data_IF_348271582285
#
_entry.id   IF_348271582285
#
_cell.length_a   1.000
_cell.length_b   1.000
_cell.length_c   1.000
_cell.angle_alpha   90.00
_cell.angle_beta   90.00
_cell.angle_gamma   90.00
#
_symmetry.space_group_name_H-M   'P 1'
#
loop_
_entity.id
_entity.type
_entity.pdbx_description
1 polymer ?
#
# COMPACT_ATOMS: atom_id res chain seq x y z
N UNK A 1 17.50 -20.01 -9.61
CA UNK A 1 18.37 -19.47 -8.38
C UNK A 1 16.90 -19.87 -7.38
N UNK A 2 17.41 -20.64 -6.23
CA UNK A 2 16.10 -20.64 -5.27
C UNK A 2 16.18 -18.95 -4.96
N UNK A 3 15.00 -19.03 -3.99
CA UNK A 3 15.11 -17.59 -2.90
C UNK A 3 15.61 -17.90 -1.59
N UNK A 4 16.83 -17.28 -1.77
CA UNK A 4 17.64 -16.89 -0.52
C UNK A 4 16.62 -16.41 0.94
N UNK A 5 15.24 -15.74 0.42
CA UNK A 5 14.16 -14.83 1.22
C UNK A 5 12.91 -15.88 0.89
N UNK A 6 12.26 -16.34 1.92
CA UNK A 6 11.02 -16.55 1.76
C UNK A 6 9.70 -15.68 2.25
N UNK A 7 8.94 -15.46 1.42
CA UNK A 7 7.53 -14.51 1.72
C UNK A 7 6.73 -15.90 1.80
N UNK A 8 5.60 -15.88 3.41
CA UNK A 8 4.39 -16.44 3.14
C UNK A 8 3.44 -15.54 3.90
N UNK A 9 2.57 -15.00 3.56
CA UNK A 9 1.48 -14.43 3.49
C UNK A 9 -0.30 -14.87 3.79
N UNK A 10 -0.82 -14.43 4.84
CA UNK A 10 -2.15 -15.15 4.95
C UNK A 10 -3.41 -13.35 4.86
N UNK A 11 -4.77 -13.74 4.79
CA UNK A 11 -5.19 -12.81 5.22
C UNK A 11 -5.90 -12.82 6.26
N UNK A 12 -5.48 -11.33 7.32
CA UNK A 12 -6.38 -11.60 8.60
C UNK A 12 -7.88 -11.28 8.59
N UNK A 13 -8.11 -10.26 7.93
CA UNK A 13 -9.16 -9.89 7.45
C UNK A 13 -9.34 -8.31 6.90
N UNK A 14 -10.46 -7.51 6.83
CA UNK A 14 -10.98 -6.85 6.04
C UNK A 14 -11.56 -5.48 6.62
N UNK A 15 -11.18 -4.23 6.88
CA UNK A 15 -12.03 -3.06 6.99
C UNK A 15 -12.46 -2.10 6.17
N UNK A 16 -12.83 -1.31 6.08
CA UNK A 16 -13.56 -0.19 5.23
C UNK A 16 -13.18 1.38 6.19
N UNK A 17 -12.82 2.54 5.77
CA UNK A 17 -12.80 3.55 6.64
C UNK A 17 -12.82 5.00 5.99
N UNK A 18 -13.71 6.15 6.46
CA UNK A 18 -13.39 7.00 5.67
C UNK A 18 -12.46 7.89 5.69
N UNK A 19 -12.03 8.14 4.46
CA UNK A 19 -11.22 9.52 4.54
C UNK A 19 -11.08 10.74 5.64
N UNK A 20 -12.33 10.83 5.73
CA UNK A 20 -12.46 11.98 6.55
C UNK A 20 -12.74 11.88 8.41
N UNK A 21 -12.57 10.17 8.38
CA UNK A 21 -12.40 9.88 9.51
C UNK A 21 -11.92 8.76 9.70
N UNK A 22 -10.63 8.71 9.72
CA UNK A 22 -9.38 7.77 9.45
C UNK A 22 -9.75 6.27 11.10
N UNK A 23 -9.67 6.99 12.09
CA UNK A 23 -10.04 6.32 13.42
C UNK A 23 -11.81 5.66 13.23
N UNK A 24 -12.81 5.82 12.21
CA UNK A 24 -13.68 5.45 12.09
C UNK A 24 -13.61 4.05 11.38
N UNK A 25 -14.08 2.71 11.81
CA UNK A 25 -13.53 1.53 10.84
C UNK A 25 -15.11 0.53 10.64
N UNK A 26 -15.50 0.27 9.60
CA UNK A 26 -16.08 -1.08 9.83
C UNK A 26 -15.54 -1.69 9.38
N UNK A 27 -15.36 -3.06 10.11
CA UNK A 27 -15.05 -4.45 9.82
C UNK A 27 -15.95 -5.46 8.81
N UNK A 28 -14.94 -5.92 7.66
CA UNK A 28 -15.64 -7.34 7.03
C UNK A 28 -15.22 -6.58 5.59
N UNK A 29 -15.99 -7.22 4.52
CA UNK A 29 -16.24 -7.00 3.02
C UNK A 29 -17.21 -6.06 2.44
N UNK A 30 -18.30 -5.76 2.83
CA UNK A 30 -19.78 -5.39 2.79
C UNK A 30 -19.36 -3.79 1.93
N UNK A 31 -18.45 -3.29 2.34
CA UNK A 31 -18.30 -1.60 1.21
C UNK A 31 -16.98 -2.08 0.10
N UNK A 32 -16.99 -3.10 -0.06
CA UNK A 32 -16.49 -3.49 -1.67
C UNK A 32 -16.68 -3.22 -2.65
N UNK A 33 -15.96 -2.18 -2.96
CA UNK A 33 -16.45 -1.83 -4.75
C UNK A 33 -16.42 -3.32 -5.41
N UNK A 34 -17.28 -3.70 -6.19
CA UNK A 34 -17.57 -4.29 -7.22
C UNK A 34 -16.74 -4.09 -8.76
N UNK A 35 -15.85 -4.51 -9.21
CA UNK A 35 -15.45 -4.10 -10.65
C UNK A 35 -16.77 -4.69 -11.80
N UNK A 36 -17.01 -3.73 -12.79
CA UNK A 36 -17.75 -3.43 -13.97
C UNK A 36 -16.64 -3.00 -15.08
N UNK A 37 -16.69 -4.29 -15.69
CA UNK A 37 -15.76 -4.19 -16.96
C UNK A 37 -16.20 -3.20 -18.05
N UNK A 38 -16.28 -2.05 -18.20
CA UNK A 38 -17.39 -1.11 -19.13
C UNK A 38 -16.49 -0.97 -20.33
N UNK A 39 -16.55 -1.88 -21.03
CA UNK A 39 -15.68 -0.86 -22.55
C UNK A 39 -16.76 -0.11 -22.96
N UNK A 40 -17.77 0.36 -22.73
CA UNK A 40 -18.24 1.34 -23.22
C UNK A 40 -17.94 2.80 -22.64
N UNK A 41 -17.23 2.81 -21.31
CA UNK A 41 -15.99 3.72 -21.14
C UNK A 41 -15.32 4.27 -21.83
N UNK A 42 -14.68 3.80 -22.86
CA UNK A 42 -13.68 4.09 -23.55
C UNK A 42 -14.13 5.32 -24.99
N UNK A 43 -13.77 5.90 -24.98
CA UNK A 43 -13.52 7.50 -25.10
C UNK A 43 -13.91 8.37 -24.47
N UNK A 44 -14.12 8.08 -22.82
CA UNK A 44 -14.44 9.00 -21.80
C UNK A 44 -13.68 9.95 -21.82
N UNK A 45 -13.82 11.42 -21.10
CA UNK A 45 -12.88 11.72 -20.89
C UNK A 45 -13.02 11.83 -19.40
N UNK A 46 -11.36 11.80 -18.77
CA UNK A 46 -11.34 11.70 -17.63
C UNK A 46 -11.15 12.95 -16.94
N UNK A 47 -11.52 14.08 -17.83
CA UNK A 47 -11.26 15.09 -16.70
C UNK A 47 -12.59 15.99 -16.66
N UNK A 48 -13.95 15.49 -16.81
CA UNK A 48 -14.97 15.88 -16.40
C UNK A 48 -15.17 16.05 -14.93
N UNK A 49 -15.20 17.35 -14.21
CA UNK A 49 -15.29 17.48 -12.47
C UNK A 49 -13.83 17.77 -11.85
N UNK A 50 -12.87 17.77 -13.39
CA UNK A 50 -11.44 18.45 -12.40
C UNK A 50 -11.32 19.19 -11.73
N UNK A 51 -12.15 20.27 -12.21
CA UNK A 51 -12.08 21.82 -11.77
C UNK A 51 -12.25 22.27 -10.09
N UNK A 52 -13.27 21.21 -9.54
CA UNK A 52 -13.98 20.61 -8.35
C UNK A 52 -13.24 20.07 -7.65
N UNK A 53 -12.17 18.99 -7.89
CA UNK A 53 -11.33 18.34 -7.23
C UNK A 53 -10.86 18.90 -5.94
N UNK A 54 -10.99 18.59 -5.21
CA UNK A 54 -9.75 19.00 -3.97
C UNK A 54 -9.82 17.46 -3.24
N UNK A 55 -7.71 17.75 -3.21
CA UNK A 55 -7.04 16.80 -2.72
C UNK A 55 -7.07 17.07 -0.85
N UNK A 56 -7.83 16.88 -0.70
CA UNK A 56 -8.14 17.01 1.11
C UNK A 56 -7.82 16.58 1.92
N UNK A 57 -8.27 15.09 1.43
CA UNK A 57 -7.45 13.86 2.36
C UNK A 57 -6.08 13.65 1.79
N UNK A 58 -5.63 13.81 2.93
CA UNK A 58 -3.92 13.63 2.86
C UNK A 58 -3.56 12.39 3.14
N UNK A 59 -2.26 11.43 3.24
CA UNK A 59 -2.63 10.24 2.73
C UNK A 59 -2.42 9.37 4.37
N UNK A 60 -2.94 8.84 4.42
CA UNK A 60 -3.27 8.02 6.11
C UNK A 60 -1.95 7.44 6.44
N UNK A 61 -1.69 7.71 7.69
CA UNK A 61 -0.90 6.89 8.54
C UNK A 61 -0.89 5.37 9.17
N UNK A 62 -1.47 5.40 9.96
CA UNK A 62 -1.72 3.85 10.40
C UNK A 62 -3.14 4.13 11.16
N UNK A 63 -3.79 5.09 11.12
CA UNK A 63 -4.64 5.51 12.18
C UNK A 63 -6.34 4.02 11.94
N UNK A 64 -6.38 3.66 10.51
CA UNK A 64 -7.34 2.69 10.22
C UNK A 64 -6.65 1.13 10.32
N UNK A 65 -5.42 1.40 10.87
CA UNK A 65 -4.72 -0.25 11.10
C UNK A 65 -4.45 -0.49 12.52
N UNK A 66 -4.46 0.84 12.81
CA UNK A 66 -4.52 0.81 15.03
C UNK A 66 -5.94 0.53 15.43
N UNK A 67 -6.63 1.01 14.39
CA UNK A 67 -8.19 0.77 14.99
C UNK A 67 -8.45 -1.02 14.77
N UNK A 68 -8.08 -1.15 13.71
CA UNK A 68 -8.44 -2.63 13.44
C UNK A 68 -7.86 -3.63 13.93
N UNK A 69 -6.51 -3.45 14.80
CA UNK A 69 -5.95 -4.42 16.09
C UNK A 69 -6.85 -3.91 17.09
N UNK A 70 -7.14 -3.10 17.44
CA UNK A 70 -7.77 -3.01 18.54
C UNK A 70 -9.25 -3.88 18.41
N UNK A 71 -9.91 -3.34 17.44
CA UNK A 71 -11.27 -3.88 17.20
C UNK A 71 -11.11 -5.63 17.30
N UNK A 72 -10.08 -6.40 16.74
CA UNK A 72 -9.65 -7.64 16.79
C UNK A 72 -9.13 -8.04 17.73
N UNK A 73 -8.56 -7.35 18.67
CA UNK A 73 -7.72 -7.64 19.51
C UNK A 73 -8.55 -9.18 20.48
N UNK A 74 -8.00 -9.64 21.47
CA UNK A 74 -8.83 -10.40 22.14
C UNK A 74 -8.94 -9.51 23.98
N UNK A 75 -9.54 -9.26 24.86
CA UNK A 75 -9.71 -8.76 25.79
C UNK A 75 -8.30 -9.06 26.78
N UNK A 76 -7.97 -8.24 27.08
CA UNK A 76 -6.59 -8.61 28.05
C UNK A 76 -4.96 -9.06 27.37
N UNK A 77 -5.63 -9.47 25.99
CA UNK A 77 -3.63 -9.76 25.43
C UNK A 77 -3.28 -8.91 25.19
N UNK A 78 -1.94 -8.66 25.31
CA UNK A 78 -0.38 -8.00 25.21
C UNK A 78 -0.78 -7.73 23.34
N UNK A 79 -0.25 -6.67 23.38
CA UNK A 79 0.06 -5.94 21.75
C UNK A 79 0.59 -7.20 20.77
N UNK A 80 1.90 -7.94 20.96
CA UNK A 80 3.28 -8.39 20.79
C UNK A 80 2.08 -9.88 20.24
N UNK A 81 1.53 -10.35 21.35
CA UNK A 81 0.40 -11.60 21.05
C UNK A 81 -0.35 -11.64 20.46
N UNK A 82 -1.01 -10.35 20.63
CA UNK A 82 -2.29 -10.03 19.65
C UNK A 82 -2.46 -10.18 18.26
N UNK A 83 -0.87 -9.49 17.72
CA UNK A 83 -1.09 -9.25 16.40
C UNK A 83 0.21 -10.54 16.07
N UNK A 84 0.84 -10.79 16.60
CA UNK A 84 2.43 -12.18 16.55
C UNK A 84 2.80 -11.34 15.24
N UNK A 85 3.64 -10.22 15.51
CA UNK A 85 4.43 -10.11 14.42
C UNK A 85 5.37 -8.76 14.84
N UNK A 86 6.76 -8.83 13.69
CA UNK A 86 7.87 -7.92 14.60
C UNK A 86 7.47 -5.87 14.31
N UNK A 87 6.87 -6.31 12.98
CA UNK A 87 6.69 -5.02 12.68
C UNK A 87 4.61 -4.60 12.22
N UNK A 88 4.95 -3.45 12.40
CA UNK A 88 3.34 -2.85 11.71
C UNK A 88 3.34 -1.87 10.78
N UNK A 89 2.69 -1.63 9.54
CA UNK A 89 2.90 -0.54 8.51
C UNK A 89 1.79 -1.00 7.87
N UNK A 90 2.14 0.03 6.65
CA UNK A 90 0.96 -0.07 5.32
C UNK A 90 1.81 -0.57 4.11
N UNK A 91 1.48 -1.28 3.46
CA UNK A 91 1.98 -2.31 2.38
C UNK A 91 2.86 -1.47 1.20
N UNK A 92 2.07 0.08 1.44
CA UNK A 92 2.69 1.01 0.18
C UNK A 92 4.45 1.12 0.64
N UNK A 93 4.66 1.48 1.73
CA UNK A 93 6.09 1.00 2.76
C UNK A 93 6.73 -0.16 2.68
N UNK A 94 6.34 -0.94 2.46
CA UNK A 94 7.02 -2.38 1.89
C UNK A 94 7.00 -2.69 0.51
N UNK A 95 6.61 -2.13 -0.84
CA UNK A 95 6.75 -2.02 -1.80
C UNK A 95 7.82 -0.97 -1.87
N UNK A 96 8.16 0.01 -1.41
CA UNK A 96 8.78 1.25 -1.72
C UNK A 96 10.17 0.49 -0.98
N UNK A 97 10.09 -0.46 -0.26
CA UNK A 97 11.80 -0.66 0.61
C UNK A 97 11.95 -2.21 -0.75
N UNK A 98 10.87 -3.06 -1.01
CA UNK A 98 11.15 -3.74 -1.95
C UNK A 98 12.06 -3.38 -3.43
N UNK A 99 11.63 -1.53 -3.95
CA UNK A 99 11.94 -1.22 -5.09
C UNK A 99 13.04 -0.16 -5.22
N UNK A 100 13.52 0.00 -3.96
CA UNK A 100 14.15 1.32 -3.46
C UNK A 100 15.38 1.02 -4.37
N UNK A 101 16.18 0.15 -4.10
CA UNK A 101 17.51 -0.19 -4.53
C UNK A 101 17.48 0.38 -5.99
N UNK A 102 16.57 0.43 -6.74
CA UNK A 102 16.70 0.31 -8.24
C UNK A 102 15.47 1.70 -8.70
N UNK A 103 15.02 2.15 -7.36
CA UNK A 103 14.62 3.43 -7.49
C UNK A 103 15.58 4.55 -7.53
N UNK A 104 15.51 5.49 -8.09
CA UNK A 104 16.34 7.08 -8.38
C UNK A 104 16.17 8.18 -7.06
N UNK A 105 14.71 6.97 -5.84
CA UNK A 105 14.18 8.51 -5.07
C UNK A 105 14.75 7.59 -3.64
N UNK A 106 15.07 8.41 -2.76
CA UNK A 106 15.44 8.27 -0.92
C UNK A 106 13.95 8.09 -0.39
N UNK A 107 13.49 7.18 0.45
CA UNK A 107 12.35 7.20 1.14
C UNK A 107 12.92 7.41 2.70
N UNK A 108 12.01 8.69 3.37
CA UNK A 108 11.97 9.27 4.58
C UNK A 108 10.74 8.01 5.51
N UNK A 109 11.10 7.54 5.97
CA UNK A 109 10.12 7.00 7.62
C UNK A 109 10.57 7.29 8.97
N UNK A 110 9.32 6.92 9.86
CA UNK A 110 10.06 6.87 10.99
C UNK A 110 9.42 4.92 11.94
N UNK A 111 10.63 5.36 12.21
CA UNK A 111 10.20 3.08 13.34
C UNK A 111 10.04 3.85 14.92
N UNK A 112 8.98 3.34 15.28
CA UNK A 112 8.52 3.25 16.56
C UNK A 112 8.09 2.26 17.17
N UNK A 113 9.36 2.04 18.26
CA UNK A 113 8.73 0.75 18.79
C UNK A 113 7.99 0.97 20.34
N UNK A 114 7.01 -0.13 20.78
CA UNK A 114 6.25 0.22 21.54
C UNK A 114 5.29 -1.61 22.47
N UNK A 115 5.52 -1.56 23.45
CA UNK A 115 5.31 -3.21 23.93
C UNK A 115 5.46 -4.28 22.62
N UNK A 116 6.98 -4.40 22.52
CA UNK A 116 7.80 -5.55 21.70
C UNK A 116 7.11 -5.30 20.34
N UNK A 117 6.95 -4.35 19.62
CA UNK A 117 6.47 -4.17 18.30
C UNK A 117 6.75 -2.55 17.93
N UNK A 118 7.51 -3.05 16.20
CA UNK A 118 7.91 -1.87 15.69
C UNK A 118 6.78 -1.50 14.54
N UNK A 119 6.23 0.02 14.95
CA UNK A 119 5.70 0.75 14.01
C UNK A 119 6.03 1.79 13.08
N UNK A 120 5.69 1.19 11.66
CA UNK A 120 6.62 2.08 10.57
C UNK A 120 5.79 2.93 10.08
N UNK A 121 5.84 4.34 9.86
CA UNK A 121 5.23 5.08 8.96
C UNK A 121 6.25 6.01 8.41
N UNK A 122 5.56 5.80 7.27
CA UNK A 122 6.41 6.54 5.76
C UNK A 122 6.22 8.19 5.87
N UNK A 123 7.28 9.14 6.04
CA UNK A 123 7.10 10.49 5.95
C UNK A 123 6.99 10.90 4.35
N UNK A 124 5.38 11.35 4.11
CA UNK A 124 5.06 11.90 3.33
C UNK A 124 5.47 13.51 2.82
N UNK A 125 6.54 13.75 2.50
CA UNK A 125 5.96 15.35 2.24
C UNK A 125 5.57 16.17 1.61
N UNK A 126 4.12 16.65 2.09
CA UNK A 126 3.61 17.38 1.65
C UNK A 126 3.77 18.64 0.77
N UNK A 127 4.71 17.98 0.07
CA UNK A 127 4.74 18.95 -1.79
C UNK A 127 3.33 19.85 -2.34
N UNK A 128 3.27 21.07 -2.50
CA UNK A 128 2.18 21.59 -3.45
C UNK A 128 2.43 20.71 -4.62
N UNK A 129 1.62 19.30 -4.83
CA UNK A 129 1.31 19.04 -6.23
C UNK A 129 1.43 19.29 -7.29
N UNK A 130 2.59 19.79 -8.36
CA UNK A 130 2.18 20.34 -9.42
C UNK A 130 1.01 20.14 -10.06
N UNK A 131 -0.14 20.94 -10.73
CA UNK A 131 -1.05 20.78 -11.66
C UNK A 131 -1.11 19.44 -12.26
N UNK A 132 -0.28 19.11 -13.06
CA UNK A 132 0.13 17.72 -13.67
C UNK A 132 0.14 16.43 -12.82
N UNK A 133 0.76 16.47 -11.71
CA UNK A 133 0.40 15.37 -10.62
C UNK A 133 -0.74 15.26 -10.45
N UNK A 134 -1.61 15.91 -9.84
CA UNK A 134 -3.06 16.72 -9.21
C UNK A 134 -3.85 16.14 -10.62
N UNK A 135 -3.91 16.52 -11.81
CA UNK A 135 -4.19 15.72 -12.61
C UNK A 135 -4.23 14.51 -12.98
N UNK A 136 -3.07 13.62 -12.74
CA UNK A 136 -2.83 12.41 -13.17
C UNK A 136 -3.61 11.35 -11.82
N UNK A 137 -3.44 12.19 -10.53
CA UNK A 137 -4.03 11.48 -9.59
C UNK A 137 -5.56 11.57 -9.51
N UNK A 138 -6.67 12.88 -10.23
CA UNK A 138 -7.80 12.64 -10.70
C UNK A 138 -8.09 11.88 -11.77
N UNK A 139 -7.01 11.47 -13.08
CA UNK A 139 -7.58 10.94 -13.74
C UNK A 139 -7.95 9.22 -13.01
N UNK A 140 -6.79 9.18 -12.58
CA UNK A 140 -6.66 7.62 -11.62
C UNK A 140 -8.34 7.53 -11.45
N UNK A 141 -8.26 8.20 -9.94
CA UNK A 141 -9.72 8.33 -9.55
C UNK A 141 -11.42 8.34 -10.97
N UNK A 142 -11.11 8.96 -11.20
CA UNK A 142 -12.23 8.90 -12.19
C UNK A 142 -12.27 7.76 -12.92
N UNK A 143 -11.56 7.36 -13.45
CA UNK A 143 -11.03 5.59 -13.98
C UNK A 143 -11.82 5.02 -13.42
N UNK A 144 -11.19 4.35 -11.60
CA UNK A 144 -12.10 3.53 -10.85
C UNK A 144 -13.15 4.10 -10.80
N UNK A 145 -13.93 5.52 -10.65
CA UNK A 145 -15.29 5.86 -10.58
C UNK A 145 -15.82 4.76 -11.68
N UNK A 146 -15.57 5.08 -13.34
CA UNK A 146 -16.20 4.40 -14.37
C UNK A 146 -15.54 2.63 -14.07
N UNK A 147 -14.98 1.98 -13.53
CA UNK A 147 -14.99 0.49 -13.51
C UNK A 147 -15.41 -0.04 -12.58
N UNK A 148 -16.43 0.63 -11.51
CA UNK A 148 -16.45 0.10 -10.26
C UNK A 148 -18.05 0.20 -9.91
N UNK A 149 -18.70 -0.26 -9.28
CA UNK A 149 -19.82 -0.44 -8.44
C UNK A 149 -19.70 -0.21 -7.25
N UNK A 150 -20.63 0.42 -6.18
CA UNK A 150 -21.64 0.99 -6.66
C UNK A 150 -21.24 3.01 -7.54
N UNK A 151 -22.02 2.52 -9.00
CA UNK A 151 -21.66 4.15 -9.93
C UNK A 151 -21.54 5.27 -8.75
N UNK A 152 -20.69 6.42 -8.63
CA UNK A 152 -21.07 7.60 -8.06
C UNK A 152 -21.51 8.64 -9.02
N UNK A 153 -22.71 9.05 -8.48
CA UNK A 153 -23.71 10.05 -9.13
C UNK A 153 -22.73 11.34 -9.50
N UNK A 154 -21.70 11.46 -8.39
CA UNK A 154 -20.95 12.84 -8.75
C UNK A 154 -20.11 13.00 -10.08
N UNK A 155 -20.07 13.87 -10.86
CA UNK A 155 -19.27 14.07 -12.06
C UNK A 155 -17.53 14.34 -11.30
N UNK A 156 -17.38 14.85 -10.03
CA UNK A 156 -16.08 14.86 -9.76
C UNK A 156 -15.58 13.67 -9.14
N UNK A 157 -14.61 13.15 -9.41
CA UNK A 157 -14.43 11.85 -9.09
C UNK A 157 -13.42 12.31 -7.82
N UNK A 158 -13.51 11.73 -6.52
CA UNK A 158 -13.46 11.93 -4.85
C UNK A 158 -12.37 10.63 -4.53
N UNK A 159 -11.69 10.38 -3.01
CA UNK A 159 -11.67 9.25 -2.24
C UNK A 159 -11.91 10.00 -1.19
N UNK A 160 -13.30 9.51 -1.16
CA UNK A 160 -14.06 9.62 0.31
C UNK A 160 -13.94 8.74 1.40
N UNK A 161 -13.60 7.20 0.91
CA UNK A 161 -13.50 6.31 1.52
C UNK A 161 -12.49 5.31 0.74
N UNK A 162 -12.14 3.62 2.20
CA UNK A 162 -11.09 3.02 1.33
C UNK A 162 -11.30 1.66 1.73
N UNK A 163 -11.12 0.99 0.89
CA UNK A 163 -11.48 -0.74 1.38
C UNK A 163 -10.47 -1.39 1.53
N UNK A 164 -10.09 -1.70 2.74
CA UNK A 164 -8.57 -2.37 2.89
C UNK A 164 -8.47 -3.79 3.52
N UNK A 165 -7.48 -4.63 2.95
CA UNK A 165 -7.22 -6.14 3.36
C UNK A 165 -6.05 -6.41 4.53
N UNK A 166 -5.97 -6.89 5.78
CA UNK A 166 -4.81 -7.04 7.00
C UNK A 166 -3.96 -8.50 6.59
N UNK A 167 -2.79 -8.33 6.86
CA UNK A 167 -2.30 -9.00 6.40
C UNK A 167 -1.04 -10.04 7.50
N UNK A 168 -0.94 -10.69 8.29
CA UNK A 168 0.41 -11.11 8.47
C UNK A 168 1.08 -11.75 7.60
N UNK A 169 2.17 -11.40 7.46
CA UNK A 169 3.60 -11.96 6.49
C UNK A 169 5.06 -12.26 7.51
N UNK A 170 5.20 -13.46 7.10
CA UNK A 170 6.91 -13.89 7.48
C UNK A 170 7.72 -13.64 6.37
N UNK A 171 8.52 -13.46 6.47
CA UNK A 171 10.07 -12.97 5.69
C UNK A 171 11.19 -14.13 6.38
N UNK A 172 11.22 -15.22 5.87
CA UNK A 172 12.51 -16.30 6.38
C UNK A 172 13.45 -16.41 5.58
N UNK A 173 15.14 -17.03 6.19
CA UNK A 173 16.01 -16.80 5.40
C UNK A 173 16.14 -17.53 6.27
N UNK A 174 17.28 -18.60 5.41
CA UNK A 174 17.96 -19.71 6.09
C UNK A 174 18.51 -19.54 7.40
N UNK A 175 18.66 -20.07 8.58
CA UNK A 175 19.44 -20.13 9.73
C UNK A 175 19.46 -18.62 10.55
N UNK A 176 18.42 -18.03 9.86
CA UNK A 176 18.12 -16.47 10.45
C UNK A 176 16.43 -16.83 11.22
N UNK A 177 16.47 -16.01 12.18
CA UNK A 177 14.92 -15.46 13.01
C UNK A 177 13.94 -14.63 11.83
N UNK A 178 13.02 -15.48 11.74
CA UNK A 178 11.38 -15.00 10.80
C UNK A 178 11.66 -13.38 11.44
N UNK A 179 11.34 -12.49 9.88
CA UNK A 179 11.16 -10.97 10.52
C UNK A 179 9.06 -11.15 10.47
N UNK A 180 8.38 -10.99 11.29
CA UNK A 180 7.06 -11.16 10.72
C UNK A 180 6.49 -9.48 10.79
N UNK A 181 5.30 -9.30 9.50
CA UNK A 181 5.12 -7.99 9.02
C UNK A 181 4.30 -8.08 8.99
N UNK A 182 2.38 -7.56 10.31
CA UNK A 182 1.53 -6.74 10.09
C UNK A 182 1.60 -5.81 9.37
N UNK A 183 0.54 -5.74 8.20
CA UNK A 183 -0.01 -4.22 7.02
C UNK A 183 -1.43 -4.69 6.41
N UNK A 184 -2.28 -3.33 6.12
CA UNK A 184 -2.96 -3.18 5.73
C UNK A 184 -2.52 -2.97 4.09
N UNK A 185 -3.23 -3.34 3.03
CA UNK A 185 -3.10 -2.90 1.35
C UNK A 185 -4.72 -2.32 1.08
N UNK A 186 -4.37 -1.06 0.97
CA UNK A 186 -6.13 -0.68 0.11
C UNK A 186 -6.21 -1.79 -1.08
N UNK A 187 -7.34 -2.44 -1.32
CA UNK A 187 -8.40 -2.82 -2.43
C UNK A 187 -8.95 -1.88 -3.39
N UNK A 188 -8.95 -1.70 -4.51
CA UNK A 188 -9.64 -0.88 -5.71
C UNK A 188 -11.07 -1.18 -5.61
N UNK A 189 -11.18 -2.82 -5.64
CA UNK A 189 -12.02 -3.64 -6.24
C UNK A 189 -11.94 -5.26 -5.97
N UNK A 190 -13.44 -5.60 -5.98
CA UNK A 190 -13.26 -7.48 -6.21
C UNK A 190 -14.30 -7.60 -7.80
N UNK A 191 -13.92 -8.91 -8.26
CA UNK A 191 -14.82 -8.91 -9.47
C UNK A 191 -15.67 -9.58 -9.20
N UNK A 192 -16.28 -10.58 -9.49
CA UNK A 192 -17.43 -11.24 -9.67
C UNK A 192 -17.56 -12.64 -9.10
N UNK A 193 -16.34 -12.53 -8.67
CA UNK A 193 -15.50 -13.78 -7.82
C UNK A 193 -14.98 -13.55 -5.90
N UNK A 194 -15.68 -12.58 -5.73
CA UNK A 194 -14.80 -11.52 -4.65
C UNK A 194 -13.52 -11.99 -4.58
N UNK A 195 -12.74 -11.61 -5.94
CA UNK A 195 -11.16 -11.46 -5.61
C UNK A 195 -11.06 -10.44 -5.48
N UNK A 196 -9.82 -9.81 -5.33
CA UNK A 196 -9.05 -8.27 -5.57
C UNK A 196 -8.95 -7.78 -7.03
N UNK A 197 -9.41 -7.00 -7.25
CA UNK A 197 -8.80 -6.43 -8.82
C UNK A 197 -8.18 -5.17 -8.42
N UNK A 198 -6.99 -4.93 -8.79
CA UNK A 198 -6.07 -3.37 -8.99
C UNK A 198 -6.04 -2.95 -10.01
N UNK A 199 -6.49 -1.28 -10.18
CA UNK A 199 -7.02 -0.67 -10.91
C UNK A 199 -6.00 0.49 -11.57
N UNK A 200 -5.37 0.41 -12.73
CA UNK A 200 -4.40 1.34 -12.94
C UNK A 200 -4.53 1.98 -14.40
N UNK A 201 -4.39 3.49 -14.34
CA UNK A 201 -4.03 3.85 -15.76
C UNK A 201 -3.05 4.04 -15.89
N UNK A 202 -2.80 4.10 -16.96
CA UNK A 202 -1.33 4.58 -18.18
C UNK A 202 -1.34 5.46 -19.05
N UNK A 203 -1.06 6.54 -19.19
CA UNK A 203 -0.47 7.86 -20.55
C UNK A 203 0.03 7.39 -21.74
N UNK A 204 0.87 6.07 -21.94
CA UNK A 204 1.55 5.98 -22.97
C UNK A 204 0.71 4.25 -23.56
N UNK A 205 0.98 4.17 -24.28
CA UNK A 205 0.42 2.23 -24.63
C UNK A 205 1.40 1.33 -24.23
N UNK A 206 0.25 0.16 -23.48
CA UNK A 206 1.17 -0.81 -22.76
C UNK A 206 2.32 -1.17 -23.53
N UNK A 207 2.31 -1.39 -24.93
CA UNK A 207 2.95 -2.25 -25.31
C UNK A 207 4.94 -1.74 -24.89
N UNK A 208 4.62 -0.34 -24.84
CA UNK A 208 5.82 0.84 -24.78
C UNK A 208 6.31 1.25 -23.44
N UNK A 209 4.99 0.83 -22.72
CA UNK A 209 4.98 1.33 -20.88
C UNK A 209 5.56 0.77 -20.03
N UNK A 210 6.18 -0.43 -20.20
CA UNK A 210 6.88 -1.21 -19.41
C UNK A 210 8.25 -0.98 -18.92
N UNK A 211 8.42 -0.04 -18.57
CA UNK A 211 9.48 0.86 -17.62
C UNK A 211 9.77 -0.57 -16.39
N UNK A 212 11.03 -0.31 -16.10
CA UNK A 212 11.58 -1.49 -14.68
C UNK A 212 11.16 -1.17 -13.76
N UNK A 213 11.05 0.64 -13.37
CA UNK A 213 10.27 0.62 -12.06
C UNK A 213 8.86 0.59 -11.86
N UNK A 214 8.24 0.75 -12.97
CA UNK A 214 7.03 0.26 -13.01
C UNK A 214 6.10 -0.73 -12.73
N UNK A 215 7.08 -1.36 -13.80
CA UNK A 215 6.73 -3.55 -13.34
C UNK A 215 7.27 -3.36 -12.55
N UNK A 216 8.41 -3.37 -11.95
CA UNK A 216 8.31 -3.55 -10.37
C UNK A 216 7.26 -3.37 -9.51
N UNK A 217 7.33 -1.97 -9.36
CA UNK A 217 6.32 -1.52 -8.50
C UNK A 217 5.14 -1.82 -8.44
N UNK A 218 4.27 -2.42 -9.59
CA UNK A 218 3.29 -2.31 -9.96
C UNK A 218 2.97 -4.48 -9.67
N UNK A 219 3.99 -4.72 -9.84
CA UNK A 219 4.00 -6.30 -9.43
C UNK A 219 4.38 -6.32 -7.75
N UNK A 220 5.23 -5.58 -6.69
CA UNK A 220 5.23 -5.97 -5.53
C UNK A 220 4.36 -5.09 -5.20
N UNK A 221 3.19 -4.39 -5.98
CA UNK A 221 2.27 -3.63 -5.37
C UNK A 221 0.82 -4.91 -5.34
N UNK A 222 0.94 -5.55 -6.30
CA UNK A 222 -0.04 -6.91 -6.42
C UNK A 222 0.41 -8.11 -5.09
N UNK A 223 1.37 -8.53 -5.50
CA UNK A 223 2.03 -9.50 -4.58
C UNK A 223 1.77 -8.96 -3.39
N UNK A 224 1.97 -8.49 -3.00
CA UNK A 224 1.80 -7.57 -1.31
C UNK A 224 0.37 -7.32 -0.94
N UNK A 225 -0.52 -7.40 -1.80
CA UNK A 225 -1.59 -7.15 -1.62
C UNK A 225 -2.81 -9.01 -2.34
N UNK A 226 -2.01 -9.74 -2.64
CA UNK A 226 -2.23 -11.02 -2.75
C UNK A 226 -3.48 -10.91 -4.02
N UNK A 227 -3.48 -9.57 -5.20
CA UNK A 227 -4.07 -9.19 -6.12
C UNK A 227 -3.63 -10.24 -7.11
N UNK A 228 -4.72 -10.74 -8.09
CA UNK A 228 -4.22 -11.90 -9.14
C UNK A 228 -4.62 -11.32 -10.31
N UNK A 229 -5.38 -10.20 -10.45
CA UNK A 229 -5.77 -9.70 -11.65
C UNK A 229 -5.83 -7.88 -11.58
N UNK A 230 -5.71 -7.59 -12.99
CA UNK A 230 -5.12 -5.99 -12.78
C UNK A 230 -5.84 -5.25 -13.97
N UNK A 231 -6.73 -4.41 -14.10
CA UNK A 231 -7.51 -3.68 -15.41
C UNK A 231 -6.77 -2.48 -15.83
N UNK A 232 -5.73 -2.53 -16.45
CA UNK A 232 -5.04 -1.21 -16.98
C UNK A 232 -5.73 -1.00 -17.66
N UNK A 233 -5.79 0.68 -17.81
CA UNK A 233 -6.79 1.51 -19.13
C UNK A 233 -5.82 2.16 -19.24
N UNK A 234 -5.40 2.26 -20.69
CA UNK A 234 -4.88 3.41 -21.39
C UNK A 234 -5.56 4.65 -21.69
N UNK A 235 -4.51 6.54 -21.57
CA UNK A 235 -5.55 6.92 -22.07
C UNK A 235 -4.34 8.26 -22.77
N UNK A 236 -5.47 8.65 -24.15
CA UNK A 236 -4.71 9.63 -24.81
C UNK A 236 -4.65 10.79 -24.55
N UNK A 237 -4.41 11.86 -23.83
CA UNK A 237 -4.46 13.49 -23.22
C UNK A 237 -5.63 12.84 -22.15
N UNK A 238 -6.91 13.17 -22.02
CA UNK A 238 -7.92 13.23 -21.09
C UNK A 238 -8.70 11.72 -21.34
N UNK A 239 -8.60 11.44 -22.75
CA UNK A 239 -9.79 10.04 -23.54
C UNK A 239 -9.02 9.28 -23.03
N UNK A 240 -10.02 7.66 -22.26
CA UNK A 240 -9.79 6.61 -22.19
C UNK A 240 -9.47 5.83 -23.58
N UNK A 241 -8.74 4.98 -24.09
CA UNK A 241 -8.33 4.37 -25.26
C UNK A 241 -8.78 2.89 -25.20
N UNK A 242 -8.11 2.58 -24.33
CA UNK A 242 -8.08 1.11 -24.24
C UNK A 242 -7.83 1.05 -22.44
N UNK A 243 -8.55 -0.66 -22.88
CA UNK A 243 -8.93 -1.09 -21.30
C UNK A 243 -8.70 -2.60 -21.51
N UNK A 244 -7.99 -3.24 -20.78
CA UNK A 244 -7.32 -4.66 -20.69
C UNK A 244 -6.84 -5.38 -19.03
N UNK A 245 -7.69 -6.04 -19.27
CA UNK A 245 -7.13 -7.10 -18.07
C UNK A 245 -5.57 -8.08 -18.22
N UNK A 246 -4.95 -8.02 -17.37
CA UNK A 246 -3.51 -8.26 -17.31
C UNK A 246 -3.36 -8.75 -15.86
N UNK A 247 -2.45 -9.81 -15.52
CA UNK A 247 -2.05 -10.61 -14.59
C UNK A 247 -0.75 -9.87 -14.26
N UNK A 248 -0.41 -10.20 -13.13
CA UNK A 248 0.97 -9.58 -12.40
C UNK A 248 1.85 -10.78 -12.74
N UNK A 249 1.95 -11.83 -13.51
CA UNK A 249 2.78 -12.91 -14.34
C UNK A 249 2.95 -12.40 -15.61
N UNK A 250 1.95 -11.64 -16.33
CA UNK A 250 2.07 -10.81 -17.65
C UNK A 250 3.27 -9.58 -17.47
N UNK A 251 3.13 -8.41 -16.01
CA UNK A 251 4.12 -7.54 -15.72
C UNK A 251 5.56 -8.43 -16.28
N UNK A 252 5.67 -9.38 -15.54
CA UNK A 252 6.63 -10.19 -15.92
C UNK A 252 7.62 -10.39 -16.99
N UNK A 253 6.46 -11.23 -17.96
CA UNK A 253 6.94 -11.37 -18.98
C UNK A 253 6.95 -10.57 -20.39
N UNK A 254 6.55 -8.99 -19.84
CA UNK A 254 6.63 -7.59 -21.15
C UNK A 254 7.66 -6.56 -20.06
N UNK A 255 8.40 -7.56 -19.12
CA UNK A 255 9.57 -6.18 -18.53
C UNK A 255 10.76 -5.82 -19.69
N UNK A 256 11.23 -5.05 -20.08
CA UNK A 256 11.91 -4.41 -21.16
C UNK A 256 12.97 -4.64 -20.71
N UNK A 257 13.33 -4.23 -19.41
CA UNK A 257 14.95 -4.50 -18.56
C UNK A 257 14.88 -5.73 -17.40
N UNK A 258 15.45 -6.88 -17.61
CA UNK A 258 14.62 -8.12 -16.40
C UNK A 258 15.10 -7.79 -14.84
N UNK A 259 14.38 -7.91 -14.08
CA UNK A 259 14.33 -7.43 -12.44
C UNK A 259 13.59 -8.94 -12.16
N UNK A 260 14.31 -9.44 -10.59
CA UNK A 260 14.07 -10.53 -10.28
C UNK A 260 13.01 -10.01 -8.61
N UNK A 261 11.55 -10.51 -8.51
CA UNK A 261 10.95 -10.60 -7.45
C UNK A 261 11.69 -11.27 -6.18
N UNK A 262 12.72 -12.11 -6.50
CA UNK A 262 12.97 -12.16 -5.06
C UNK A 262 14.53 -11.14 -4.68
N UNK A 263 14.66 -10.47 -5.63
CA UNK A 263 15.79 -9.67 -4.88
C UNK A 263 14.68 -8.55 -4.70
N UNK A 264 13.73 -8.04 -5.33
CA UNK A 264 12.74 -7.44 -4.37
C UNK A 264 12.53 -7.21 -2.91
N UNK A 265 11.88 -9.05 -2.58
CA UNK A 265 11.71 -9.44 -1.49
C UNK A 265 12.88 -9.32 -0.44
N UNK A 266 14.28 -9.91 -1.38
CA UNK A 266 15.55 -9.91 0.35
C UNK A 266 15.70 -8.04 -0.26
N UNK A 267 15.87 -7.06 -0.58
CA UNK A 267 16.16 -5.93 -0.71
C UNK A 267 15.00 -5.62 0.43
N UNK A 268 13.63 -5.99 0.87
CA UNK A 268 12.66 -5.81 1.67
C UNK A 268 13.26 -6.51 3.07
N UNK A 269 13.07 -7.97 3.21
CA UNK A 269 14.01 -8.61 4.25
C UNK A 269 15.34 -7.55 4.60
N UNK A 270 16.45 -7.03 4.19
CA UNK A 270 17.36 -6.51 4.28
C UNK A 270 17.38 -5.22 5.29
N UNK A 271 16.17 -4.01 4.97
CA UNK A 271 15.79 -3.24 5.36
C UNK A 271 14.99 -3.56 6.71
N UNK A 272 14.34 -4.47 6.37
CA UNK A 272 13.69 -4.43 8.02
C UNK A 272 14.25 -5.39 9.01
N UNK A 273 15.47 -5.90 8.64
CA UNK A 273 16.22 -6.61 9.47
C UNK A 273 17.10 -6.03 10.24
N UNK A 274 17.60 -4.57 8.96
CA UNK A 274 18.20 -3.52 9.80
C UNK A 274 17.36 -3.08 11.03
N UNK A 275 16.60 -2.49 10.26
CA UNK A 275 15.40 -1.70 11.30
C UNK A 275 15.46 -2.08 12.59
N UNK A 276 14.75 -3.94 12.71
CA UNK A 276 14.73 -4.48 13.84
C UNK A 276 15.73 -4.61 15.17
N UNK A 277 17.08 -4.31 14.40
CA UNK A 277 18.00 -4.66 14.95
C UNK A 277 18.87 -3.31 15.53
N UNK A 278 18.20 -1.87 14.70
CA UNK A 278 18.38 -0.83 15.51
C UNK A 278 17.46 -0.54 16.27
N UNK A 279 16.28 -0.45 16.34
CA UNK A 279 15.20 -0.82 17.44
C UNK A 279 15.64 -1.23 18.37
N UNK A 280 16.38 -1.02 19.66
CA UNK A 280 16.26 -2.47 20.78
C UNK A 280 15.34 -2.12 22.08
N UNK A 281 14.92 -1.24 22.13
CA UNK A 281 14.39 -0.81 23.15
C UNK A 281 12.86 -0.32 23.31
N UNK A 282 11.93 -0.68 24.05
CA UNK A 282 10.46 -0.07 23.68
C UNK A 282 10.14 0.98 24.41
N UNK A 283 9.73 1.83 23.47
CA UNK A 283 9.87 3.94 23.53
C UNK A 283 10.56 4.43 22.78
N UNK A 284 11.39 3.93 22.33
CA UNK A 284 12.66 3.78 21.02
C UNK A 284 11.70 4.68 19.85
N UNK A 285 12.45 5.92 19.41
CA UNK A 285 11.80 6.54 17.66
C UNK A 285 13.12 7.14 17.14
N UNK A 286 13.01 6.57 16.09
CA UNK A 286 13.91 6.35 14.99
C UNK A 286 13.39 7.49 14.03
N UNK A 287 13.97 7.84 12.81
CA UNK A 287 13.80 8.44 11.72
C UNK A 287 14.88 8.33 11.00
N UNK A 288 14.35 7.16 9.63
CA UNK A 288 15.23 6.07 8.96
C UNK A 288 15.31 7.35 7.47
N UNK A 289 16.33 6.96 6.90
CA UNK A 289 16.27 7.78 5.38
C UNK A 289 17.24 6.21 4.63
N UNK A 290 16.40 6.06 4.16
CA UNK A 290 16.64 4.81 2.84
C UNK A 290 16.89 4.88 1.02
N UNK A 291 18.58 5.30 1.09
CA UNK A 291 18.55 5.61 -0.43
C UNK A 291 19.57 4.45 -0.96
N UNK A 292 18.84 4.07 -1.79
CA UNK A 292 19.30 2.66 -2.92
C UNK A 292 19.64 0.85 -1.57
N UNK A 293 18.56 1.43 -0.94
CA UNK A 293 18.77 -0.05 -0.01
C UNK A 293 19.47 -0.02 1.43
N UNK A 294 20.42 1.49 1.41
CA UNK A 294 21.15 1.35 2.11
C UNK A 294 19.95 2.78 3.53
N UNK A 295 20.04 2.11 4.65
CA UNK A 295 19.45 3.21 5.83
C UNK A 295 20.25 3.33 6.80
N UNK A 296 20.33 5.03 6.65
CA UNK A 296 20.57 5.37 8.01
C UNK A 296 19.69 5.99 8.85
N UNK A 297 19.73 5.92 10.08
CA UNK A 297 18.88 6.61 11.59
C UNK A 297 19.13 7.68 12.33
N UNK A 298 18.39 8.59 12.50
CA UNK A 298 18.62 9.62 13.50
C UNK A 298 17.58 9.37 14.75
N UNK A 299 17.78 10.23 15.86
CA UNK A 299 16.91 10.38 16.94
C UNK A 299 15.83 11.28 16.34
N UNK A 300 14.47 10.63 16.91
CA UNK A 300 13.39 11.64 16.62
C UNK A 300 12.04 11.52 17.89
N UNK A 301 11.57 12.63 17.72
CA UNK A 301 10.42 12.13 18.72
C UNK A 301 9.14 12.71 18.50
N UNK A 302 9.09 12.18 16.81
CA UNK A 302 7.75 12.00 16.32
C UNK A 302 7.01 10.76 17.05
N UNK A 303 7.12 10.04 17.91
CA UNK A 303 6.74 8.68 18.32
C UNK A 303 5.22 8.79 18.41
N UNK A 304 4.50 9.64 19.57
CA UNK A 304 3.65 9.58 19.98
C UNK A 304 2.31 10.03 18.63
N UNK A 305 2.59 11.06 17.83
CA UNK A 305 2.05 11.19 16.15
C UNK A 305 1.89 9.87 15.10
N UNK A 306 2.88 8.69 15.99
CA UNK A 306 2.41 7.62 14.85
C UNK A 306 1.46 6.60 15.40
N UNK A 307 2.35 6.66 16.94
CA UNK A 307 2.01 5.60 17.70
C UNK A 307 0.99 5.87 19.09
N UNK A 308 -0.24 7.15 19.13
CA UNK A 308 -1.16 7.64 20.16
C UNK A 308 -1.43 6.79 21.41
N UNK A 309 -1.43 7.30 22.34
CA UNK A 309 -1.64 6.34 23.56
C UNK A 309 -2.45 5.77 23.84
N UNK A 310 -3.83 6.39 23.75
CA UNK A 310 -5.16 6.06 23.57
C UNK A 310 -5.24 4.35 23.10
N UNK A 311 -3.91 4.53 21.76
CA UNK A 311 -4.13 2.36 20.92
C UNK A 311 -3.68 2.08 22.31
N UNK A 312 -2.66 2.73 22.59
CA UNK A 312 -1.74 1.63 24.00
C UNK A 312 -1.92 1.47 24.88
N UNK A 313 -3.33 1.89 25.97
CA UNK A 313 -3.77 1.80 26.68
C UNK A 313 -4.88 0.91 26.96
N UNK A 314 -5.16 0.17 25.30
CA UNK A 314 -5.77 -1.02 24.75
C UNK A 314 -5.21 -2.24 25.10
N UNK A 315 -4.00 -2.36 25.09
CA UNK A 315 -2.87 -3.41 25.62
C UNK A 315 -2.31 -3.65 26.98
N UNK A 316 -2.39 -4.62 27.78
CA UNK A 316 -1.57 -4.59 29.07
C UNK A 316 -0.42 -4.42 28.04
N UNK A 317 1.29 -4.60 29.49
CA UNK A 317 2.26 -4.47 28.95
C UNK A 317 2.17 -6.08 29.16
#
# INVERSE_FOLDING_TARGET
MEPVVAFAAETLGDYWTSCDNRWSIELGRHRYKRLIFNEAAIGSGLDEGYYQFENDHGSERLEGLLVYIQKTAKFATPLKESIKADFVCRRGLLRNFSINYDSAGTIVFYAVRQKGVIFLCEEKQFVESSDKLRRSLYYALKFKQLMTVPLSRNATATKSSETKRVFRASLTKEGEEPIRVYYAAEIDCVDGRDLPCELKLISKPLETAWDRNRTMAWYMHCFLANVKSILVAERHRTLLRQIQPITPEMIYKHAVSPWSHFNCIEQMYNVLFSVKNQMTKDGQTLKFTLTKGVASSEASDFGDYIVPEHFLRHFPF
#
